data_IF_839729905685
#
_entry.id   IF_839729905685
#
_cell.length_a   1.000
_cell.length_b   1.000
_cell.length_c   1.000
_cell.angle_alpha   90.00
_cell.angle_beta   90.00
_cell.angle_gamma   90.00
#
_symmetry.space_group_name_H-M   'P 1'
#
loop_
_entity.id
_entity.type
_entity.pdbx_description
1 polymer ?
#
# COMPACT_ATOMS: atom_id res chain seq x y z
N UNK A 1 -79.55 -5.08 -5.03
CA UNK A 1 -79.00 -3.94 -4.12
C UNK A 1 -76.97 -4.74 -4.39
N UNK A 2 -76.38 -4.08 -5.09
CA UNK A 2 -75.31 -4.19 -5.27
C UNK A 2 -74.19 -3.67 -4.25
N UNK A 3 -73.05 -4.68 -3.20
CA UNK A 3 -72.61 -4.33 -2.22
C UNK A 3 -71.69 -3.59 -2.45
N UNK A 4 -71.11 -2.27 -1.96
CA UNK A 4 -70.04 -1.56 -1.84
C UNK A 4 -68.70 -1.67 -2.13
N UNK A 5 -68.22 -1.32 -3.23
CA UNK A 5 -66.28 -1.19 -4.16
C UNK A 5 -65.70 -0.89 -2.23
N UNK A 6 -65.19 -2.28 -2.84
CA UNK A 6 -63.77 -1.97 -1.13
C UNK A 6 -62.37 -1.91 -2.37
N UNK A 7 -61.81 -1.33 -2.01
CA UNK A 7 -60.59 -0.87 -2.28
C UNK A 7 -59.66 -1.92 -1.74
N UNK A 8 -58.51 -2.37 -2.30
CA UNK A 8 -57.53 -3.56 -2.01
C UNK A 8 -56.54 -2.99 -2.56
N UNK A 9 -55.55 -2.67 -0.99
CA UNK A 9 -54.25 -1.95 -1.45
C UNK A 9 -53.30 -3.25 -0.83
N UNK A 10 -52.25 -3.90 -1.60
CA UNK A 10 -51.20 -4.58 -1.64
C UNK A 10 -50.24 -4.23 -1.58
N UNK A 11 -49.08 -4.70 -0.78
CA UNK A 11 -47.59 -4.39 -0.18
C UNK A 11 -47.00 -5.41 -0.73
N UNK A 12 -45.50 -5.37 -1.18
CA UNK A 12 -44.64 -6.66 -1.27
C UNK A 12 -43.52 -5.81 -0.98
N UNK A 13 -42.73 -6.67 -0.30
CA UNK A 13 -40.84 -6.47 0.30
C UNK A 13 -40.52 -6.45 -1.02
N UNK A 14 -39.76 -5.48 -1.20
CA UNK A 14 -38.41 -4.70 -2.11
C UNK A 14 -37.49 -4.20 -1.19
N UNK A 15 -36.30 -4.01 -2.57
CA UNK A 15 -35.52 -3.11 -2.25
C UNK A 15 -35.23 -2.17 -3.54
N UNK A 16 -35.03 -1.23 -3.21
CA UNK A 16 -33.64 -0.34 -3.92
C UNK A 16 -32.40 -0.11 -3.77
N UNK A 17 -31.48 -0.30 -5.32
CA UNK A 17 -30.26 0.12 -4.53
C UNK A 17 -29.83 1.07 -5.74
N UNK A 18 -28.39 1.51 -5.60
CA UNK A 18 -28.22 2.81 -7.38
C UNK A 18 -27.74 1.45 -7.97
N UNK A 19 -27.83 1.94 -9.30
CA UNK A 19 -27.69 1.00 -10.40
C UNK A 19 -28.44 -0.28 -10.40
N UNK A 20 -29.18 -0.61 -9.99
CA UNK A 20 -30.59 -1.90 -9.84
C UNK A 20 -31.96 -1.29 -10.30
N UNK A 21 -32.05 -1.85 -10.76
CA UNK A 21 -33.89 -1.69 -11.89
C UNK A 21 -34.24 -2.91 -10.73
N UNK A 22 -35.34 -2.69 -10.16
CA UNK A 22 -35.86 -3.88 -9.52
C UNK A 22 -37.42 -3.59 -10.53
N UNK A 23 -38.28 -4.97 -10.58
CA UNK A 23 -39.56 -5.24 -11.55
C UNK A 23 -40.51 -5.00 -10.62
N UNK A 24 -40.58 -4.08 -9.57
CA UNK A 24 -41.32 -3.60 -8.34
C UNK A 24 -42.25 -2.46 -9.04
N UNK A 25 -43.66 -2.29 -9.24
CA UNK A 25 -44.38 -1.30 -9.45
C UNK A 25 -45.00 -0.86 -8.59
N UNK A 26 -44.78 0.08 -8.17
CA UNK A 26 -45.19 1.00 -7.16
C UNK A 26 -44.27 2.06 -6.69
N UNK A 27 -44.89 2.68 -5.78
CA UNK A 27 -44.28 3.77 -4.74
C UNK A 27 -43.56 3.08 -3.37
N UNK A 28 -41.82 3.17 -3.85
CA UNK A 28 -41.16 2.58 -2.63
C UNK A 28 -40.81 3.28 -1.78
N UNK A 29 -41.15 2.79 -0.08
CA UNK A 29 -41.13 3.43 1.17
C UNK A 29 -40.20 2.38 2.30
N UNK A 30 -38.99 3.13 2.10
CA UNK A 30 -38.06 2.84 2.79
C UNK A 30 -38.31 2.50 4.08
N UNK A 31 -37.93 0.81 4.21
CA UNK A 31 -38.14 0.77 5.99
C UNK A 31 -36.92 0.63 6.87
N UNK A 32 -35.68 -0.16 5.98
CA UNK A 32 -34.57 -0.36 6.22
C UNK A 32 -34.04 0.32 5.58
N UNK A 33 -32.51 0.61 6.26
CA UNK A 33 -31.16 1.49 5.06
C UNK A 33 -30.25 1.00 5.65
N UNK A 34 -29.98 -0.12 4.45
CA UNK A 34 -28.34 -0.53 3.87
C UNK A 34 -27.57 -0.43 3.82
N UNK A 35 -26.40 0.04 4.16
CA UNK A 35 -25.16 0.59 3.37
C UNK A 35 -23.99 -0.03 4.27
N UNK A 36 -22.78 -0.31 2.78
CA UNK A 36 -22.09 -1.31 3.66
C UNK A 36 -22.47 -2.76 3.52
N UNK A 37 -23.61 -3.45 4.04
CA UNK A 37 -23.59 -4.49 4.24
C UNK A 37 -24.19 -4.39 5.70
N UNK A 38 -24.44 -3.02 6.37
CA UNK A 38 -24.70 -2.53 7.85
C UNK A 38 -26.45 -2.25 7.79
N UNK A 39 -26.88 -3.24 8.40
CA UNK A 39 -28.32 -2.23 8.97
C UNK A 39 -28.36 -1.04 9.80
N UNK A 40 -28.85 0.08 8.96
CA UNK A 40 -28.82 1.13 9.81
C UNK A 40 -30.31 1.37 10.13
N UNK A 41 -30.65 0.84 11.88
CA UNK A 41 -31.80 0.80 12.15
C UNK A 41 -31.94 2.24 12.62
N UNK A 42 -32.66 2.95 12.12
CA UNK A 42 -33.47 4.21 12.27
C UNK A 42 -34.51 4.53 13.49
N UNK A 43 -33.91 5.02 14.48
CA UNK A 43 -35.09 5.58 15.20
C UNK A 43 -35.77 6.17 15.05
N UNK A 44 -37.20 6.43 14.85
CA UNK A 44 -38.02 7.39 13.86
C UNK A 44 -37.52 8.90 14.00
N UNK A 45 -37.25 9.33 13.36
CA UNK A 45 -36.67 10.69 13.69
C UNK A 45 -38.00 11.60 14.22
N UNK A 46 -37.13 12.30 15.53
CA UNK A 46 -37.85 12.88 16.41
C UNK A 46 -38.53 14.02 15.65
N UNK A 47 -39.99 14.01 15.37
CA UNK A 47 -40.67 15.30 14.96
C UNK A 47 -39.73 16.13 15.08
N UNK A 48 -39.12 16.66 13.87
CA UNK A 48 -38.28 18.19 14.40
C UNK A 48 -38.77 19.21 15.44
N UNK A 49 -38.84 19.10 16.93
CA UNK A 49 -39.58 19.63 17.79
C UNK A 49 -38.62 20.77 18.04
N UNK A 50 -39.13 21.95 18.23
CA UNK A 50 -38.31 23.30 18.83
C UNK A 50 -37.46 23.22 19.91
N UNK A 51 -38.30 22.02 20.91
CA UNK A 51 -37.47 21.80 21.92
C UNK A 51 -36.52 20.69 21.83
N UNK A 52 -36.32 19.91 21.05
CA UNK A 52 -35.71 19.19 20.43
C UNK A 52 -34.18 19.28 20.38
N UNK A 53 -34.33 20.23 19.20
CA UNK A 53 -33.63 21.13 18.59
C UNK A 53 -32.55 22.30 19.70
N UNK A 54 -33.60 22.47 20.52
CA UNK A 54 -32.80 23.36 21.83
C UNK A 54 -32.37 22.76 22.79
N UNK A 55 -32.42 21.47 23.15
CA UNK A 55 -31.63 20.54 23.95
C UNK A 55 -30.56 19.95 23.26
N UNK A 56 -30.74 19.68 22.09
CA UNK A 56 -29.48 19.39 21.40
C UNK A 56 -28.24 20.78 21.43
N UNK A 57 -28.49 21.74 20.87
CA UNK A 57 -27.46 22.94 21.02
C UNK A 57 -27.67 23.07 21.85
N UNK A 58 -27.96 22.94 23.11
CA UNK A 58 -27.43 23.38 24.62
C UNK A 58 -26.63 22.41 24.84
N UNK A 59 -26.71 21.18 24.76
CA UNK A 59 -25.71 20.12 24.93
C UNK A 59 -24.49 19.92 24.13
N UNK A 60 -24.36 20.58 23.04
CA UNK A 60 -23.11 20.77 21.90
C UNK A 60 -22.66 21.91 22.11
N UNK A 61 -23.27 23.09 23.01
CA UNK A 61 -22.71 24.14 23.52
C UNK A 61 -21.71 24.08 24.61
N UNK A 62 -22.19 22.81 25.49
CA UNK A 62 -22.14 22.85 27.00
C UNK A 62 -20.58 21.80 27.04
N UNK A 63 -21.51 20.46 26.16
CA UNK A 63 -20.34 19.71 26.24
C UNK A 63 -19.69 18.77 25.20
N UNK A 64 -19.90 19.49 23.94
CA UNK A 64 -19.56 19.20 22.62
C UNK A 64 -20.04 17.49 22.54
N UNK A 65 -19.36 16.85 21.42
CA UNK A 65 -19.42 15.79 21.11
C UNK A 65 -18.96 14.23 22.00
N UNK A 66 -19.86 13.27 22.53
CA UNK A 66 -19.15 12.46 23.52
C UNK A 66 -19.77 11.14 23.42
N UNK A 67 -18.85 10.31 24.23
CA UNK A 67 -19.35 8.85 24.06
C UNK A 67 -19.89 8.36 26.13
N UNK A 68 -21.42 7.80 26.29
CA UNK A 68 -21.46 7.95 27.57
C UNK A 68 -21.71 6.77 28.35
N UNK A 69 -21.80 5.64 27.23
CA UNK A 69 -20.64 4.35 27.51
C UNK A 69 -20.30 3.31 26.11
N UNK A 70 -19.87 2.50 25.94
CA UNK A 70 -19.58 1.72 25.59
C UNK A 70 -19.02 2.37 23.71
N UNK A 71 -19.45 1.56 22.63
CA UNK A 71 -18.44 2.13 21.22
C UNK A 71 -17.01 1.99 21.16
N UNK A 72 -16.80 1.27 21.71
CA UNK A 72 -15.08 0.66 21.66
C UNK A 72 -14.91 0.05 19.97
N UNK A 73 -14.17 0.71 19.95
CA UNK A 73 -13.77 -0.05 18.89
C UNK A 73 -12.49 -1.47 18.52
N UNK A 74 -12.70 -2.36 17.82
CA UNK A 74 -11.67 -3.14 17.84
C UNK A 74 -11.54 -3.90 16.20
N UNK A 75 -10.24 -4.49 16.12
CA UNK A 75 -9.86 -5.02 14.95
C UNK A 75 -9.92 -6.28 14.57
N UNK A 76 -11.29 -6.60 13.93
CA UNK A 76 -11.23 -8.25 13.88
C UNK A 76 -10.41 -8.64 12.86
N UNK A 77 -10.19 -8.71 11.37
CA UNK A 77 -9.76 -9.61 10.35
C UNK A 77 -9.27 -8.81 9.25
N UNK A 78 -8.53 -9.32 8.53
CA UNK A 78 -8.32 -8.62 7.21
C UNK A 78 -8.70 -9.50 6.45
N UNK A 79 -9.74 -8.90 5.29
CA UNK A 79 -10.03 -10.18 4.53
C UNK A 79 -9.48 -9.96 2.92
N UNK A 80 -8.61 -11.05 2.28
CA UNK A 80 -8.05 -11.76 1.63
C UNK A 80 -8.79 -11.03 0.38
N UNK A 81 -8.54 -10.64 -0.99
CA UNK A 81 -9.20 -10.33 -2.46
C UNK A 81 -8.48 -9.33 -2.86
N UNK A 82 -9.38 -9.02 -4.08
CA UNK A 82 -9.34 -7.77 -4.27
C UNK A 82 -9.18 -6.56 -3.52
N UNK A 83 -8.36 -5.33 -3.48
CA UNK A 83 -8.71 -4.50 -2.82
C UNK A 83 -8.30 -4.64 -1.39
N UNK A 84 -8.06 -5.77 -0.87
CA UNK A 84 -7.79 -5.81 0.46
C UNK A 84 -8.55 -5.23 1.48
N UNK A 85 -9.61 -5.37 2.21
CA UNK A 85 -10.51 -5.23 3.16
C UNK A 85 -10.21 -5.17 4.73
N UNK A 86 -10.56 -4.11 5.40
CA UNK A 86 -9.67 -4.28 6.98
C UNK A 86 -11.29 -3.89 7.73
N UNK A 87 -11.38 -5.29 8.62
CA UNK A 87 -12.80 -5.47 9.03
C UNK A 87 -12.62 -5.23 10.38
N UNK A 88 -13.72 -3.73 11.18
CA UNK A 88 -13.46 -3.55 12.73
C UNK A 88 -15.20 -3.57 13.03
N UNK A 89 -14.83 -3.86 14.71
CA UNK A 89 -16.16 -4.02 15.61
C UNK A 89 -15.95 -2.79 16.23
N UNK A 90 -17.40 -2.24 16.45
CA UNK A 90 -17.94 -1.19 17.27
C UNK A 90 -18.93 -1.96 17.81
N UNK A 91 -18.63 -1.84 19.14
CA UNK A 91 -19.08 -2.19 20.20
C UNK A 91 -20.59 -1.61 20.60
N UNK A 92 -21.73 -2.33 21.40
CA UNK A 92 -22.85 -1.37 21.54
C UNK A 92 -22.75 -0.16 22.38
N UNK A 93 -23.32 0.96 22.45
CA UNK A 93 -23.51 1.91 23.36
C UNK A 93 -24.03 2.85 22.61
N UNK A 94 -23.92 4.32 23.53
CA UNK A 94 -24.91 5.53 23.55
C UNK A 94 -23.50 6.73 23.45
N UNK A 95 -23.71 7.21 22.39
CA UNK A 95 -22.96 8.46 22.49
C UNK A 95 -24.00 9.68 21.88
N UNK A 96 -23.89 10.91 22.28
CA UNK A 96 -24.11 12.41 21.97
C UNK A 96 -23.21 13.13 21.18
N UNK A 97 -24.29 13.28 19.79
CA UNK A 97 -23.22 13.91 18.73
C UNK A 97 -24.11 15.63 17.99
N UNK A 98 -23.06 16.10 18.17
CA UNK A 98 -23.95 17.78 18.03
C UNK A 98 -25.16 17.67 18.60
N UNK A 99 -24.95 17.12 19.83
CA UNK A 99 -26.46 16.86 20.75
C UNK A 99 -27.46 16.04 20.88
N UNK A 100 -27.30 15.66 19.88
CA UNK A 100 -28.30 14.07 18.89
C UNK A 100 -27.90 13.01 19.74
N UNK A 101 -28.78 12.47 20.40
CA UNK A 101 -28.54 10.82 20.95
C UNK A 101 -28.48 9.42 20.03
N UNK A 102 -27.31 9.17 19.97
CA UNK A 102 -27.32 7.89 19.17
C UNK A 102 -26.95 6.78 20.34
N UNK A 103 -27.89 5.52 19.60
CA UNK A 103 -27.71 4.13 20.61
C UNK A 103 -27.67 3.31 19.36
N UNK A 104 -26.42 2.65 19.51
CA UNK A 104 -26.52 1.04 18.88
C UNK A 104 -26.61 -0.15 20.05
N UNK A 105 -27.68 -0.63 19.71
CA UNK A 105 -28.46 -1.71 20.51
C UNK A 105 -27.89 -3.37 20.54
N UNK A 106 -26.61 -3.29 19.35
CA UNK A 106 -25.79 -4.46 19.06
C UNK A 106 -24.32 -4.12 18.79
N UNK A 107 -23.42 -4.72 18.81
CA UNK A 107 -22.09 -4.30 17.86
C UNK A 107 -22.18 -4.25 16.71
N UNK A 108 -21.79 -3.88 15.57
CA UNK A 108 -21.49 -3.72 14.38
C UNK A 108 -20.62 -3.87 13.73
N UNK A 109 -20.20 -4.16 12.43
CA UNK A 109 -19.17 -4.55 11.85
C UNK A 109 -18.78 -3.64 10.60
N UNK A 110 -17.95 -2.92 10.73
CA UNK A 110 -17.55 -1.89 9.84
C UNK A 110 -16.77 -2.61 8.44
N UNK A 111 -16.52 -2.41 7.58
CA UNK A 111 -15.26 -2.33 6.39
C UNK A 111 -15.12 -1.10 6.21
N UNK A 112 -13.70 -1.47 6.05
CA UNK A 112 -13.09 -0.31 4.99
C UNK A 112 -12.03 -0.84 4.01
N UNK A 113 -11.66 -0.17 2.95
CA UNK A 113 -10.79 -0.95 1.92
C UNK A 113 -8.99 -0.53 2.22
N UNK A 114 -7.95 -0.98 1.95
CA UNK A 114 -6.52 -0.97 1.91
C UNK A 114 -5.56 -0.12 0.73
N UNK A 115 -6.20 1.26 1.77
CA UNK A 115 -5.49 2.44 0.61
C UNK A 115 -4.39 3.29 1.08
N UNK A 116 -3.20 2.70 0.82
CA UNK A 116 -2.18 2.78 1.26
C UNK A 116 -1.41 3.96 0.49
N UNK A 117 -1.02 5.06 0.55
CA UNK A 117 -0.03 6.02 0.17
C UNK A 117 1.17 5.61 -0.09
N UNK A 118 1.38 5.57 -1.48
CA UNK A 118 2.44 4.84 -1.82
C UNK A 118 4.17 5.71 -2.33
N UNK A 119 5.10 5.46 -1.75
CA UNK A 119 5.96 6.52 -1.82
C UNK A 119 7.14 5.76 -2.52
N UNK A 120 7.53 6.10 -3.70
CA UNK A 120 8.82 5.83 -4.74
C UNK A 120 10.09 5.75 -3.83
N UNK A 121 11.27 5.24 -4.13
CA UNK A 121 12.47 4.99 -3.93
C UNK A 121 12.94 4.77 -4.43
N UNK A 122 14.52 5.46 -5.15
CA UNK A 122 14.90 5.23 -6.55
C UNK A 122 16.74 5.20 -5.70
N UNK A 123 17.44 3.94 -6.53
CA UNK A 123 18.54 3.74 -6.53
C UNK A 123 19.53 3.97 -4.61
N UNK A 124 18.28 3.00 -3.54
CA UNK A 124 18.74 2.81 -2.68
C UNK A 124 20.00 1.71 -2.44
N UNK A 125 20.91 2.18 -1.87
CA UNK A 125 22.55 1.25 -2.40
C UNK A 125 22.65 0.59 -1.38
N UNK A 126 23.31 -0.68 -1.86
CA UNK A 126 23.03 -1.75 -0.76
C UNK A 126 24.63 -2.64 -1.32
N UNK A 127 25.85 -3.28 -0.25
CA UNK A 127 27.01 -3.96 -1.06
C UNK A 127 26.61 -5.36 -0.80
N UNK A 128 26.97 -5.66 -2.14
CA UNK A 128 26.96 -7.31 -2.58
C UNK A 128 27.55 -8.21 -1.57
N UNK A 129 27.28 -8.89 -0.44
CA UNK A 129 27.61 -9.40 0.36
C UNK A 129 27.02 -11.04 0.47
N UNK A 130 27.25 -12.08 -0.41
CA UNK A 130 26.54 -12.86 -0.29
C UNK A 130 27.34 -14.07 0.51
N UNK A 131 26.28 -15.00 0.88
CA UNK A 131 26.43 -16.02 1.70
C UNK A 131 27.22 -17.27 0.79
N UNK A 132 27.50 -18.32 1.21
CA UNK A 132 28.37 -19.60 0.65
C UNK A 132 27.94 -20.03 -0.80
N UNK A 133 26.54 -19.80 -0.76
CA UNK A 133 25.44 -20.16 -2.01
C UNK A 133 25.92 -18.57 -3.10
N UNK A 134 26.28 -17.95 -3.59
CA UNK A 134 26.25 -16.88 -3.43
C UNK A 134 25.03 -16.27 -3.84
N UNK A 135 24.24 -15.93 -2.49
CA UNK A 135 23.17 -15.21 -2.84
C UNK A 135 22.91 -14.16 -1.67
N UNK A 136 22.59 -13.21 -1.75
CA UNK A 136 22.28 -12.12 -0.90
C UNK A 136 20.98 -11.67 -0.72
N UNK A 137 20.61 -12.10 1.39
CA UNK A 137 19.44 -11.11 1.51
C UNK A 137 19.32 -9.63 1.43
N UNK A 138 18.57 -9.01 0.51
CA UNK A 138 18.44 -7.73 0.50
C UNK A 138 17.41 -7.19 1.36
N UNK A 139 18.04 -6.15 2.56
CA UNK A 139 16.72 -5.26 3.10
C UNK A 139 16.48 -4.53 2.70
N UNK A 140 15.80 -3.44 2.65
CA UNK A 140 14.95 -2.22 1.63
C UNK A 140 15.29 -1.29 3.51
N UNK A 141 15.45 -0.01 3.43
CA UNK A 141 15.16 0.93 4.36
C UNK A 141 13.66 1.33 4.58
N UNK A 142 12.96 1.64 3.86
CA UNK A 142 12.01 1.38 3.83
C UNK A 142 10.87 0.41 3.59
N UNK A 143 10.02 0.07 4.91
CA UNK A 143 9.16 -1.02 4.33
C UNK A 143 7.74 -0.92 5.32
N UNK A 144 6.26 -1.55 4.90
CA UNK A 144 6.31 -2.79 3.70
C UNK A 144 6.74 -2.16 1.85
N UNK A 145 7.33 -3.28 1.56
CA UNK A 145 7.22 -3.26 -0.25
C UNK A 145 6.25 -3.36 -0.97
N UNK A 146 5.75 -2.42 -1.31
CA UNK A 146 4.26 -2.16 -2.25
C UNK A 146 4.90 -3.45 -3.65
N UNK A 147 5.63 -2.66 -4.41
CA UNK A 147 7.01 -3.51 -5.69
C UNK A 147 7.86 -3.11 -5.19
N UNK A 148 8.72 -3.77 -6.35
CA UNK A 148 10.14 -4.03 -6.91
C UNK A 148 9.74 -3.26 -8.44
N UNK A 149 10.65 -2.72 -8.39
CA UNK A 149 10.78 -2.11 -10.41
C UNK A 149 11.94 -2.63 -10.88
N UNK A 150 12.73 -2.25 -10.03
CA UNK A 150 14.24 -2.68 -10.52
C UNK A 150 15.60 -2.98 -9.35
N UNK A 151 16.49 -3.91 -9.83
CA UNK A 151 17.11 -4.43 -9.34
C UNK A 151 18.64 -3.89 -10.58
N UNK A 152 19.38 -3.12 -9.88
CA UNK A 152 20.62 -2.98 -10.97
C UNK A 152 21.80 -2.98 -10.59
N UNK A 153 22.75 -4.25 -10.55
CA UNK A 153 23.74 -5.04 -10.14
C UNK A 153 24.64 -4.70 -11.53
N UNK A 154 26.33 -5.05 -11.00
CA UNK A 154 27.55 -5.32 -11.68
C UNK A 154 27.72 -7.10 -11.59
N UNK A 155 27.59 -7.31 -12.76
CA UNK A 155 28.09 -8.47 -12.65
C UNK A 155 29.10 -8.86 -13.91
N UNK A 156 29.79 -9.79 -13.53
CA UNK A 156 31.14 -10.56 -14.41
C UNK A 156 30.61 -11.66 -15.33
N UNK A 157 30.90 -11.19 -16.72
CA UNK A 157 30.46 -12.08 -17.77
C UNK A 157 32.34 -12.39 -18.34
N UNK A 158 32.06 -13.81 -19.04
CA UNK A 158 33.00 -14.36 -20.32
C UNK A 158 32.39 -14.17 -21.06
N UNK A 159 32.84 -14.14 -22.72
CA UNK A 159 32.48 -14.34 -23.75
C UNK A 159 33.03 -14.55 -24.88
N UNK A 160 32.65 -15.08 -25.77
CA UNK A 160 33.22 -15.40 -26.94
C UNK A 160 33.07 -14.18 -27.91
N UNK A 161 34.23 -13.28 -28.62
CA UNK A 161 33.95 -12.41 -29.08
C UNK A 161 35.21 -12.50 -31.18
N UNK A 162 34.33 -12.09 -31.57
CA UNK A 162 34.97 -12.25 -33.12
C UNK A 162 35.57 -11.11 -33.34
N UNK A 163 36.72 -11.14 -33.75
CA UNK A 163 37.94 -9.99 -34.15
C UNK A 163 37.90 -9.86 -35.13
N UNK A 164 37.10 -8.26 -35.96
CA UNK A 164 37.58 -7.79 -37.21
C UNK A 164 38.09 -8.32 -38.48
N UNK A 165 37.65 -8.05 -39.38
CA UNK A 165 38.22 -8.38 -41.01
C UNK A 165 39.78 -7.52 -40.89
N UNK A 166 40.23 -6.54 -40.11
CA UNK A 166 41.99 -5.83 -40.53
C UNK A 166 42.20 -5.78 -38.99
N UNK A 167 43.30 -5.28 -39.18
CA UNK A 167 43.93 -4.84 -37.74
C UNK A 167 44.05 -3.47 -37.75
N UNK A 168 43.61 -3.29 -36.15
CA UNK A 168 42.90 -2.50 -34.98
C UNK A 168 41.46 -1.77 -34.86
N UNK A 169 40.54 -2.87 -35.61
CA UNK A 169 39.10 -2.98 -35.19
C UNK A 169 39.07 -2.69 -33.92
N UNK A 170 37.46 -2.33 -34.12
CA UNK A 170 36.61 -2.11 -32.43
C UNK A 170 35.61 -3.09 -32.51
N UNK A 171 36.15 -4.25 -32.00
CA UNK A 171 35.13 -5.50 -31.50
C UNK A 171 33.88 -5.16 -30.04
N UNK A 172 32.58 -5.61 -30.83
CA UNK A 172 31.79 -4.64 -30.18
C UNK A 172 31.41 -5.63 -29.31
N UNK A 173 30.89 -5.71 -27.99
CA UNK A 173 30.82 -5.93 -26.83
C UNK A 173 29.00 -6.42 -26.69
N UNK A 174 28.09 -7.55 -26.37
CA UNK A 174 26.91 -7.33 -26.95
C UNK A 174 25.64 -6.25 -25.66
N UNK A 175 26.66 -6.54 -24.33
CA UNK A 175 26.04 -5.69 -23.43
C UNK A 175 26.40 -4.15 -23.55
N UNK A 176 25.36 -3.61 -23.33
CA UNK A 176 25.44 -1.98 -22.54
C UNK A 176 26.18 -1.47 -21.39
N UNK A 177 26.84 -0.55 -20.77
CA UNK A 177 27.07 -0.34 -19.82
C UNK A 177 28.68 -0.89 -19.21
N UNK A 178 29.63 -1.59 -20.15
CA UNK A 178 30.29 -1.89 -19.77
C UNK A 178 31.32 -0.98 -18.60
N UNK A 179 31.90 -1.29 -17.70
CA UNK A 179 32.33 -1.22 -16.95
C UNK A 179 33.80 -1.13 -17.04
N UNK A 180 34.42 -2.27 -16.93
CA UNK A 180 35.96 -2.57 -17.35
C UNK A 180 36.54 -3.93 -17.78
N UNK A 181 37.09 -4.12 -18.46
CA UNK A 181 37.64 -5.41 -18.70
C UNK A 181 38.74 -5.92 -18.13
N UNK A 182 38.86 -6.94 -17.57
CA UNK A 182 38.81 -7.90 -16.67
C UNK A 182 40.52 -9.00 -17.08
N UNK A 183 39.50 -9.37 -18.81
CA UNK A 183 41.21 -10.23 -19.06
C UNK A 183 40.46 -10.37 -20.72
N UNK A 184 41.84 -10.14 -21.24
CA UNK A 184 41.13 -10.53 -22.34
C UNK A 184 42.07 -11.28 -22.91
N UNK A 185 41.89 -13.01 -23.52
CA UNK A 185 43.04 -14.07 -23.82
C UNK A 185 42.46 -14.73 -25.32
N UNK A 186 43.51 -15.50 -25.90
CA UNK A 186 43.28 -16.35 -27.55
C UNK A 186 44.33 -17.01 -26.87
N UNK A 187 43.50 -18.56 -26.83
CA UNK A 187 44.28 -19.43 -26.51
C UNK A 187 45.31 -19.44 -24.78
N UNK A 188 46.32 -19.38 -25.26
CA UNK A 188 47.61 -19.37 -24.12
C UNK A 188 47.77 -17.48 -24.22
N UNK A 189 47.85 -16.81 -24.78
CA UNK A 189 48.01 -15.63 -25.34
C UNK A 189 47.34 -14.65 -24.19
N UNK A 190 47.81 -13.89 -23.49
CA UNK A 190 46.87 -12.85 -22.65
C UNK A 190 47.53 -11.45 -22.98
N UNK A 191 46.11 -10.20 -23.80
CA UNK A 191 46.35 -9.29 -24.13
C UNK A 191 46.57 -8.15 -22.65
N UNK A 192 47.21 -7.31 -23.08
CA UNK A 192 47.55 -5.94 -21.93
C UNK A 192 46.73 -5.09 -22.42
N UNK A 193 46.00 -4.64 -21.35
CA UNK A 193 44.71 -3.56 -21.72
C UNK A 193 46.39 -2.38 -21.44
N UNK A 194 45.79 -1.13 -22.24
CA UNK A 194 46.70 0.00 -22.36
C UNK A 194 47.50 -0.26 -23.29
N UNK A 195 47.59 -1.33 -23.76
CA UNK A 195 49.37 -1.88 -24.65
C UNK A 195 48.69 -2.47 -25.92
N UNK A 196 48.00 -3.18 -25.96
CA UNK A 196 47.64 -4.15 -26.43
C UNK A 196 46.00 -3.52 -26.90
N UNK A 197 44.82 -2.86 -25.73
CA UNK A 197 43.68 -2.95 -26.36
C UNK A 197 43.33 -2.13 -25.18
N UNK A 198 42.32 -1.36 -25.40
CA UNK A 198 41.33 -0.63 -24.51
C UNK A 198 39.91 -0.59 -24.72
N UNK A 199 39.28 -0.07 -23.71
CA UNK A 199 38.12 0.27 -23.84
C UNK A 199 37.42 1.77 -24.28
N UNK A 200 36.83 1.02 -25.52
CA UNK A 200 36.43 2.44 -25.57
C UNK A 200 34.56 2.63 -26.14
N UNK A 201 34.14 3.15 -25.61
CA UNK A 201 32.40 3.10 -25.64
C UNK A 201 31.89 1.61 -25.26
N UNK A 202 32.20 1.53 -24.66
CA UNK A 202 31.79 0.04 -24.44
C UNK A 202 31.98 -1.10 -25.29
N UNK A 203 33.13 -0.99 -26.03
CA UNK A 203 34.02 -1.80 -26.95
C UNK A 203 35.55 -2.41 -27.00
N UNK A 204 36.06 -3.31 -27.26
CA UNK A 204 37.27 -3.75 -27.39
C UNK A 204 37.96 -2.53 -28.31
N UNK A 205 38.92 -1.91 -28.54
CA UNK A 205 39.54 -1.25 -29.37
C UNK A 205 40.84 -1.52 -29.09
N UNK A 206 41.25 -1.67 -30.51
CA UNK A 206 42.35 -3.06 -30.98
C UNK A 206 43.55 -1.47 -31.70
N UNK A 207 43.40 -0.27 -31.43
CA UNK A 207 44.32 0.77 -32.64
C UNK A 207 45.48 0.82 -31.43
N UNK A 208 45.59 -0.20 -30.91
CA UNK A 208 46.95 0.39 -29.96
C UNK A 208 48.07 -0.64 -31.02
N UNK A 209 49.39 -0.20 -30.76
CA UNK A 209 50.51 -0.95 -31.34
C UNK A 209 51.14 -1.93 -30.98
N UNK A 210 50.19 -2.81 -29.77
CA UNK A 210 50.57 -4.37 -29.18
C UNK A 210 50.08 -4.86 -30.26
N UNK A 211 50.01 -6.25 -29.16
CA UNK A 211 49.75 -7.59 -29.72
C UNK A 211 48.49 -7.58 -29.97
N UNK A 212 47.11 -8.44 -31.16
CA UNK A 212 46.40 -8.23 -31.46
C UNK A 212 45.88 -9.66 -31.85
N UNK A 213 44.63 -10.35 -32.22
CA UNK A 213 43.95 -11.93 -32.55
C UNK A 213 43.97 -11.48 -34.04
N UNK A 214 44.08 -12.37 -34.36
CA UNK A 214 44.00 -12.54 -36.20
C UNK A 214 42.71 -12.59 -36.65
N UNK A 215 43.32 -11.37 -37.83
CA UNK A 215 41.69 -10.80 -37.93
C UNK A 215 41.09 -12.29 -38.56
N UNK A 216 39.64 -11.98 -37.92
CA UNK A 216 38.64 -13.09 -37.87
C UNK A 216 38.92 -14.30 -37.28
N UNK A 217 39.66 -14.34 -36.88
CA UNK A 217 39.15 -14.98 -35.31
C UNK A 217 38.46 -14.77 -34.13
N UNK A 218 38.80 -15.74 -33.16
CA UNK A 218 38.14 -15.35 -32.19
C UNK A 218 38.83 -15.45 -30.35
N UNK A 219 38.58 -14.34 -29.79
CA UNK A 219 38.97 -14.75 -28.49
C UNK A 219 37.83 -14.84 -27.46
N UNK A 220 38.68 -14.92 -26.40
CA UNK A 220 37.76 -14.77 -24.68
C UNK A 220 37.81 -13.16 -24.10
N UNK A 221 37.21 -12.61 -23.96
CA UNK A 221 36.84 -11.90 -22.67
C UNK A 221 36.23 -11.75 -21.30
N UNK A 222 36.60 -11.45 -20.32
CA UNK A 222 36.17 -11.63 -19.24
C UNK A 222 36.32 -9.65 -18.28
N UNK A 223 34.56 -9.71 -18.86
CA UNK A 223 34.34 -7.50 -18.25
C UNK A 223 33.42 -7.76 -17.80
N UNK A 224 32.80 -6.25 -16.80
CA UNK A 224 32.35 -6.13 -15.67
C UNK A 224 31.22 -4.91 -16.36
N UNK A 225 29.99 -5.57 -16.41
CA UNK A 225 28.60 -4.40 -16.77
C UNK A 225 27.92 -4.50 -15.87
N UNK A 226 27.08 -2.98 -16.09
CA UNK A 226 25.77 -2.96 -14.82
C UNK A 226 24.45 -3.76 -15.76
N UNK A 227 23.60 -4.16 -14.88
CA UNK A 227 22.72 -5.30 -15.83
C UNK A 227 21.26 -5.23 -14.68
N UNK A 228 20.48 -5.17 -15.26
CA UNK A 228 19.17 -5.21 -14.34
C UNK A 228 18.74 -7.22 -14.16
N UNK A 229 17.90 -7.36 -12.73
CA UNK A 229 17.99 -8.47 -12.34
C UNK A 229 16.63 -8.42 -11.91
N UNK A 230 15.93 -9.67 -12.53
CA UNK A 230 14.27 -9.78 -11.22
C UNK A 230 14.94 -10.66 -10.23
N UNK A 231 14.45 -9.91 -8.88
CA UNK A 231 14.95 -10.04 -7.44
C UNK A 231 14.21 -12.03 -7.08
N UNK A 232 14.70 -12.57 -6.31
CA UNK A 232 14.01 -13.58 -5.99
C UNK A 232 13.89 -13.27 -4.79
N UNK A 233 12.69 -14.63 -4.27
CA UNK A 233 11.93 -14.42 -2.86
C UNK A 233 11.57 -13.04 -2.02
N UNK A 234 10.71 -12.29 -2.71
CA UNK A 234 10.59 -10.85 -2.64
C UNK A 234 9.56 -11.28 -1.49
N UNK A 235 9.63 -10.48 -0.53
CA UNK A 235 8.82 -10.44 1.10
C UNK A 235 8.22 -8.53 1.25
N UNK A 236 7.83 -8.16 2.06
CA UNK A 236 7.53 -7.31 2.59
C UNK A 236 8.63 -6.32 2.73
N UNK A 237 9.73 -6.59 3.63
CA UNK A 237 11.12 -6.15 3.73
C UNK A 237 12.25 -6.14 2.89
N UNK A 238 12.20 -7.08 2.03
CA UNK A 238 13.06 -6.87 0.73
C UNK A 238 13.17 -8.55 -0.04
N UNK A 239 14.36 -8.47 -0.84
CA UNK A 239 14.14 -9.94 -1.44
C UNK A 239 15.87 -10.82 -1.29
N UNK A 240 15.70 -11.62 -2.29
CA UNK A 240 17.05 -11.89 -2.26
C UNK A 240 17.42 -12.06 -3.89
N UNK A 241 18.84 -11.29 -3.92
CA UNK A 241 19.72 -10.96 -5.19
C UNK A 241 21.06 -12.26 -5.59
N UNK A 242 21.39 -12.38 -6.75
CA UNK A 242 22.14 -12.94 -7.02
C UNK A 242 23.38 -12.82 -8.26
N UNK A 243 23.96 -13.54 -8.88
CA UNK A 243 24.98 -12.80 -9.60
C UNK A 243 26.20 -12.16 -9.55
N UNK A 244 26.19 -10.98 -9.02
CA UNK A 244 26.26 -9.67 -8.75
C UNK A 244 27.87 -9.98 -7.80
N UNK A 245 28.93 -8.48 -8.75
CA UNK A 245 30.52 -9.18 -7.93
C UNK A 245 30.32 -8.97 -6.55
N UNK A 246 31.30 -10.04 -5.74
CA UNK A 246 31.35 -9.36 -4.75
C UNK A 246 32.14 -8.45 -3.89
N UNK A 247 31.28 -7.78 -3.23
CA UNK A 247 31.73 -5.82 -2.93
C UNK A 247 31.63 -4.87 -3.80
N UNK A 248 30.72 -5.22 -5.11
CA UNK A 248 29.97 -4.51 -5.92
C UNK A 248 28.75 -3.57 -5.50
N UNK A 249 28.02 -2.57 -5.78
CA UNK A 249 27.17 -2.11 -5.62
C UNK A 249 25.93 -2.55 -5.56
N UNK A 250 24.72 -2.68 -5.39
CA UNK A 250 23.77 -3.07 -6.11
C UNK A 250 22.62 -2.24 -5.86
N UNK A 251 21.63 -1.41 -6.58
CA UNK A 251 21.16 -0.40 -6.62
C UNK A 251 19.68 -1.16 -6.77
N UNK A 252 18.21 -0.45 -5.35
CA UNK A 252 17.51 -1.32 -5.90
C UNK A 252 16.31 0.53 -6.21
N UNK A 253 15.61 0.08 -6.89
CA UNK A 253 14.51 1.03 -7.09
C UNK A 253 13.48 -0.27 -6.83
N UNK A 254 12.30 1.14 -5.91
CA UNK A 254 10.71 0.01 -5.37
C UNK A 254 10.04 1.12 -4.94
N UNK A 255 8.57 0.97 -4.34
CA UNK A 255 7.90 1.37 -3.55
C UNK A 255 7.65 0.64 -2.67
N UNK A 256 6.93 1.84 -1.79
CA UNK A 256 7.07 1.06 -0.52
C UNK A 256 5.42 2.11 0.20
N UNK A 257 4.69 1.09 1.43
CA UNK A 257 3.11 1.50 1.66
C UNK A 257 3.89 2.45 3.12
N UNK A 258 3.67 4.04 3.29
CA UNK A 258 3.87 4.68 4.17
C UNK A 258 2.78 4.95 5.18
N UNK A 259 3.44 4.77 6.03
CA UNK A 259 2.47 4.69 7.73
C UNK A 259 1.59 5.87 7.94
N UNK A 260 0.48 5.67 8.15
CA UNK A 260 -0.57 7.10 8.33
C UNK A 260 -1.37 6.75 9.78
N UNK A 261 -2.30 7.46 10.00
CA UNK A 261 -3.31 7.48 11.40
C UNK A 261 -4.39 7.67 10.67
N UNK A 262 -5.39 6.83 10.59
CA UNK A 262 -6.95 6.86 10.17
C UNK A 262 -7.71 7.44 11.36
N UNK A 263 -8.55 7.76 11.39
CA UNK A 263 -10.11 7.97 12.60
C UNK A 263 -11.25 7.35 11.89
N UNK A 264 -11.64 6.08 12.95
CA UNK A 264 -13.57 5.72 12.81
C UNK A 264 -13.92 6.93 13.67
N UNK A 265 -14.96 7.14 13.02
CA UNK A 265 -15.96 8.34 13.45
C UNK A 265 -17.17 7.89 13.40
N UNK A 266 -18.22 8.81 14.04
CA UNK A 266 -19.81 8.31 14.21
C UNK A 266 -20.45 9.51 14.12
N UNK A 267 -21.25 9.40 13.29
CA UNK A 267 -22.28 11.18 13.36
C UNK A 267 -23.19 10.98 13.76
N UNK A 268 -24.26 12.35 13.89
CA UNK A 268 -25.46 12.27 14.52
C UNK A 268 -26.34 11.39 13.94
N UNK A 269 -26.36 10.49 12.80
CA UNK A 269 -27.65 10.08 11.96
C UNK A 269 -26.66 8.31 12.31
N UNK A 270 -25.83 8.18 13.40
CA UNK A 270 -25.41 6.71 13.64
C UNK A 270 -24.29 6.28 12.46
N UNK A 271 -23.90 7.16 11.02
CA UNK A 271 -23.40 6.79 9.92
C UNK A 271 -21.36 6.47 10.54
N UNK A 272 -21.10 5.53 10.42
CA UNK A 272 -19.84 5.41 10.91
C UNK A 272 -19.07 5.43 9.70
N UNK A 273 -18.09 6.27 10.15
CA UNK A 273 -16.89 6.55 8.66
C UNK A 273 -15.53 6.48 8.89
N UNK A 274 -14.41 6.10 7.98
CA UNK A 274 -13.45 6.36 8.18
C UNK A 274 -12.88 7.26 7.37
N UNK A 275 -11.65 8.18 8.59
CA UNK A 275 -11.52 9.45 8.04
C UNK A 275 -9.90 8.66 7.71
N UNK A 276 -9.85 9.49 6.47
CA UNK A 276 -8.09 8.75 5.66
C UNK A 276 -7.04 10.30 6.70
N UNK A 277 -6.03 9.83 7.30
CA UNK A 277 -5.28 10.60 7.60
C UNK A 277 -4.19 11.51 6.61
N UNK A 278 -3.01 11.85 6.92
CA UNK A 278 -2.09 12.40 6.09
C UNK A 278 -0.67 11.30 6.16
N UNK A 279 -0.67 10.48 5.38
CA UNK A 279 0.83 9.84 5.23
C UNK A 279 1.96 10.40 5.80
N UNK A 280 2.72 10.01 6.53
CA UNK A 280 4.02 10.42 6.49
C UNK A 280 5.30 9.14 6.66
N UNK A 281 6.62 9.37 6.41
CA UNK A 281 7.06 7.89 6.20
C UNK A 281 8.15 7.39 7.49
N UNK A 282 7.94 8.96 8.78
CA UNK A 282 8.87 8.67 9.76
C UNK A 282 7.72 9.00 11.01
N UNK A 283 7.09 9.97 10.73
CA UNK A 283 6.17 10.78 11.66
C UNK A 283 4.85 10.96 11.07
N UNK A 284 3.57 10.17 10.94
CA UNK A 284 2.35 10.45 10.99
C UNK A 284 1.64 11.33 11.73
N UNK A 285 0.74 12.22 11.06
CA UNK A 285 0.04 13.08 12.30
C UNK A 285 -1.36 12.26 12.42
N UNK A 286 -2.00 12.31 13.67
CA UNK A 286 -3.22 12.20 13.85
C UNK A 286 -3.90 13.70 13.63
N UNK A 287 -5.06 12.86 12.55
CA UNK A 287 -6.02 14.02 12.07
C UNK A 287 -6.93 14.17 13.18
N UNK A 288 -7.22 15.36 13.12
CA UNK A 288 -8.92 15.67 13.96
C UNK A 288 -10.30 15.25 13.44
N UNK A 289 -10.78 14.84 13.93
CA UNK A 289 -12.46 14.84 14.11
C UNK A 289 -12.90 15.96 13.08
N UNK A 290 -13.33 16.08 12.19
CA UNK A 290 -14.31 16.91 11.12
C UNK A 290 -15.54 17.61 12.11
N UNK A 291 -16.39 19.01 11.81
CA UNK A 291 -17.81 18.97 12.75
C UNK A 291 -18.69 18.21 12.46
N UNK A 292 -19.31 17.81 13.27
CA UNK A 292 -20.23 16.84 13.32
C UNK A 292 -20.12 15.41 13.39
N UNK A 293 -18.68 14.83 13.58
CA UNK A 293 -17.95 13.36 13.60
C UNK A 293 -17.93 13.54 15.03
N UNK A 294 -17.87 12.58 15.91
CA UNK A 294 -17.84 12.06 17.14
C UNK A 294 -16.62 11.49 16.75
N UNK A 295 -15.31 11.15 17.12
CA UNK A 295 -14.26 10.50 17.21
C UNK A 295 -14.33 9.15 18.03
N UNK A 296 -14.18 8.16 17.76
CA UNK A 296 -14.41 6.81 18.46
C UNK A 296 -12.67 5.97 18.52
N UNK A 297 -11.92 6.31 17.96
CA UNK A 297 -10.75 5.83 17.69
C UNK A 297 -9.88 5.95 16.64
N UNK A 298 -8.59 6.25 16.80
CA UNK A 298 -7.30 6.22 15.95
C UNK A 298 -7.54 4.64 15.12
N UNK A 299 -6.53 4.89 14.61
CA UNK A 299 -6.33 3.22 13.57
C UNK A 299 -4.75 3.97 13.27
N UNK A 300 -3.71 2.79 13.79
CA UNK A 300 -2.54 2.89 13.19
C UNK A 300 -1.90 1.97 11.89
N UNK A 301 -1.98 2.30 10.67
CA UNK A 301 -1.90 1.88 9.76
C UNK A 301 -0.22 2.10 9.46
N UNK A 302 0.41 0.68 10.02
CA UNK A 302 1.74 0.11 9.35
C UNK A 302 2.00 -0.69 8.60
N UNK A 303 0.54 -1.48 7.40
CA UNK A 303 0.54 -2.12 6.42
C UNK A 303 1.36 -3.41 6.61
N UNK A 304 1.90 -3.38 7.10
CA UNK A 304 2.92 -4.97 7.39
C UNK A 304 1.64 -5.45 7.81
N UNK A 305 2.02 -7.08 6.91
CA UNK A 305 1.49 -8.55 7.55
C UNK A 305 1.76 -8.64 8.55
N UNK A 306 1.03 -9.53 9.16
CA UNK A 306 0.89 -10.27 11.14
C UNK A 306 1.02 -9.36 12.25
N UNK A 307 1.45 -8.10 11.88
CA UNK A 307 0.97 -7.29 12.90
C UNK A 307 -0.27 -6.85 12.65
N UNK A 308 -1.18 -6.77 13.58
CA UNK A 308 -2.68 -6.39 13.63
C UNK A 308 -2.60 -4.97 13.59
N UNK A 309 -3.67 -4.43 12.90
CA UNK A 309 -4.27 -3.10 12.93
C UNK A 309 -4.00 -2.44 14.54
N UNK A 310 -3.33 -1.68 15.12
CA UNK A 310 -3.06 -0.88 15.84
C UNK A 310 -4.38 0.28 16.35
N UNK A 311 -4.93 -0.02 17.05
CA UNK A 311 -6.01 0.76 17.54
C UNK A 311 -5.63 1.70 18.82
N UNK A 312 -6.31 2.79 19.15
CA UNK A 312 -6.16 3.36 20.09
C UNK A 312 -7.78 3.99 20.54
N UNK A 313 -8.78 3.57 21.10
CA UNK A 313 -10.08 3.89 21.78
C UNK A 313 -9.27 5.65 22.26
N UNK A 314 -10.14 6.34 22.12
CA UNK A 314 -9.97 7.74 21.95
C UNK A 314 -10.65 8.89 22.17
N UNK A 315 -12.29 8.10 22.27
CA UNK A 315 -13.42 8.79 22.39
C UNK A 315 -13.48 9.37 23.57
N UNK A 316 -14.07 11.02 23.39
CA UNK A 316 -14.13 11.46 24.77
C UNK A 316 -15.64 11.14 25.35
N UNK A 317 -15.41 10.49 26.64
CA UNK A 317 -16.49 9.96 27.57
C UNK A 317 -16.88 11.03 28.27
N UNK A 318 -17.91 10.92 28.77
CA UNK A 318 -18.90 11.59 29.75
C UNK A 318 -18.44 10.87 31.46
N UNK A 319 -18.00 11.29 32.22
CA UNK A 319 -17.59 11.08 33.67
C UNK A 319 -18.64 11.45 34.27
N UNK A 320 -19.74 10.22 35.30
CA UNK A 320 -20.78 10.78 35.97
C UNK A 320 -20.32 11.67 37.08
N UNK A 321 -20.91 12.93 37.76
CA UNK A 321 -20.48 13.45 38.70
C UNK A 321 -20.24 12.40 40.41
N UNK A 322 -20.95 11.08 39.99
CA UNK A 322 -20.72 10.13 40.99
C UNK A 322 -19.32 9.43 41.27
N UNK A 323 -18.83 9.51 39.89
CA UNK A 323 -17.55 8.18 39.70
C UNK A 323 -16.28 9.28 39.64
N UNK A 324 -16.25 10.95 40.12
CA UNK A 324 -15.48 11.42 39.91
C UNK A 324 -14.90 11.59 41.28
#
# INVERSE_FOLDING_TARGET
>A
EVGAARLKVSTIWSYQAEGVTTNASGEFYPIYNIENGVLIEHSPPPQANIVTTALARYDKEANGSYVVNGLEVMFLQKKEGEGGKKIFVINEGKAHVDGYEIELPHSIRVSFDEDPDIKSVESEPHTFQPNSQRVMELKVNDFPISEIKKVDITVQKTITVTHGSYSGAIDPIPDSAVLEIIQVKQGNVIYENSIDYKLNAGNVDWSLPGKEPAPGSSYQITYRCRTHVSPEDISEQGCKVKGAVDNSLVLIDYTWKMPRYDLITIDSKGVVRRIKGISHPWRPSMPRAPSGQLLLCYIHQTWKKGEGVKIVNNAIHAVPMNEL
#
